data_IF_023311395442
#
_entry.id   IF_023311395442
#
_cell.length_a   1.000
_cell.length_b   1.000
_cell.length_c   1.000
_cell.angle_alpha   90.00
_cell.angle_beta   90.00
_cell.angle_gamma   90.00
#
_symmetry.space_group_name_H-M   'P 1'
#
loop_
_entity.id
_entity.type
_entity.pdbx_description
1 polymer ?
#
# COMPACT_ATOMS: atom_id res chain seq x y z
N UNK A 1 66.95 53.28 -43.55
CA UNK A 1 66.30 53.48 -42.49
C UNK A 1 65.33 52.21 -41.98
N UNK A 2 65.69 51.34 -41.14
CA UNK A 2 64.90 50.33 -40.49
C UNK A 2 64.65 49.43 -41.21
N UNK A 3 65.14 48.15 -41.47
CA UNK A 3 65.27 47.31 -40.49
C UNK A 3 64.40 46.21 -39.66
N UNK A 4 63.25 45.53 -40.24
CA UNK A 4 62.75 44.52 -38.28
C UNK A 4 62.51 43.27 -39.68
N UNK A 5 63.37 41.95 -39.33
CA UNK A 5 63.11 40.63 -39.18
C UNK A 5 61.42 40.22 -37.94
N UNK A 6 61.22 39.20 -38.15
CA UNK A 6 60.77 38.15 -37.10
C UNK A 6 59.11 37.46 -37.42
N UNK A 7 59.91 36.02 -37.37
CA UNK A 7 58.88 34.59 -37.09
C UNK A 7 58.70 34.71 -35.47
N UNK A 8 57.38 34.57 -35.35
CA UNK A 8 57.21 33.17 -34.39
C UNK A 8 55.51 33.44 -33.95
N UNK A 9 55.20 32.02 -33.83
CA UNK A 9 54.07 31.45 -32.56
C UNK A 9 52.79 32.49 -32.62
N UNK A 10 51.31 31.60 -33.00
CA UNK A 10 50.89 30.62 -32.44
C UNK A 10 49.52 29.86 -32.49
N UNK A 11 49.47 28.91 -32.36
CA UNK A 11 48.47 27.86 -31.76
C UNK A 11 46.85 28.83 -31.70
N UNK A 12 46.33 28.35 -32.86
CA UNK A 12 44.47 28.59 -32.66
C UNK A 12 43.87 26.93 -32.80
N UNK A 13 43.24 27.00 -31.74
CA UNK A 13 42.87 25.37 -30.96
C UNK A 13 41.65 25.07 -32.45
N UNK A 14 42.39 23.93 -32.65
CA UNK A 14 40.74 22.77 -33.04
C UNK A 14 40.27 22.44 -31.53
N UNK A 15 39.11 23.02 -31.60
CA UNK A 15 38.39 22.80 -30.34
C UNK A 15 37.54 21.11 -31.00
N UNK A 16 38.29 20.56 -30.54
CA UNK A 16 37.50 18.76 -30.51
C UNK A 16 36.19 18.89 -29.67
N UNK A 17 35.23 18.93 -30.43
CA UNK A 17 34.21 18.64 -29.66
C UNK A 17 33.88 17.10 -29.35
N UNK A 18 34.43 16.61 -28.05
CA UNK A 18 34.05 15.41 -27.24
C UNK A 18 32.98 15.46 -27.49
N UNK A 19 32.04 14.74 -27.94
CA UNK A 19 31.12 14.12 -27.68
C UNK A 19 30.96 13.06 -26.64
N UNK A 20 31.27 13.40 -25.37
CA UNK A 20 31.15 12.53 -24.47
C UNK A 20 30.01 11.86 -24.17
N UNK A 21 29.67 11.10 -25.77
CA UNK A 21 28.62 9.95 -25.22
C UNK A 21 29.01 9.54 -23.39
N UNK A 22 28.01 10.13 -22.29
CA UNK A 22 27.95 10.18 -21.26
C UNK A 22 26.76 8.81 -21.07
N UNK A 23 27.23 7.30 -21.77
CA UNK A 23 26.63 6.83 -21.43
C UNK A 23 26.29 6.71 -19.46
N UNK A 24 24.88 6.92 -19.32
CA UNK A 24 24.70 6.91 -17.79
C UNK A 24 23.97 5.54 -17.02
N UNK A 25 25.53 4.89 -17.08
CA UNK A 25 25.51 3.44 -16.48
C UNK A 25 24.41 3.94 -15.06
N UNK A 26 23.20 3.12 -15.03
CA UNK A 26 22.35 3.09 -13.99
C UNK A 26 23.42 2.74 -12.16
N UNK A 27 22.53 3.42 -11.52
CA UNK A 27 23.09 3.60 -10.36
C UNK A 27 22.86 4.01 -9.22
N UNK A 28 23.03 4.25 -7.84
CA UNK A 28 22.85 5.12 -6.91
C UNK A 28 22.44 6.25 -6.96
N UNK A 29 20.56 6.45 -6.78
CA UNK A 29 20.83 8.02 -6.73
C UNK A 29 21.45 8.86 -5.52
N UNK A 30 21.74 10.19 -5.81
CA UNK A 30 22.44 10.82 -5.11
C UNK A 30 20.90 11.71 -4.17
N UNK A 31 21.44 11.77 -2.41
CA UNK A 31 20.33 12.60 -2.11
C UNK A 31 19.76 13.78 -2.79
N UNK A 32 20.79 14.77 -3.60
CA UNK A 32 20.00 16.16 -4.45
C UNK A 32 19.50 15.21 -5.60
N UNK A 33 19.42 14.50 -5.89
CA UNK A 33 18.95 13.96 -7.27
C UNK A 33 17.48 13.46 -6.65
N UNK A 34 17.65 12.66 -5.59
CA UNK A 34 15.89 12.03 -4.87
C UNK A 34 15.53 13.32 -4.56
N UNK A 35 15.82 14.57 -3.85
CA UNK A 35 15.40 15.62 -3.30
C UNK A 35 14.98 16.23 -4.71
N UNK A 36 15.08 16.62 -5.87
CA UNK A 36 14.62 16.95 -6.41
C UNK A 36 13.82 16.59 -7.39
N UNK A 37 13.72 15.27 -7.68
CA UNK A 37 12.52 14.36 -7.84
C UNK A 37 11.43 14.36 -6.97
N UNK A 38 11.27 14.48 -5.70
CA UNK A 38 10.67 14.66 -4.40
C UNK A 38 10.26 16.30 -4.66
N UNK A 39 10.84 17.52 -5.22
CA UNK A 39 10.56 18.67 -5.50
C UNK A 39 9.19 18.58 -6.17
N UNK A 40 9.59 17.70 -7.77
CA UNK A 40 8.65 17.91 -8.77
C UNK A 40 7.68 17.27 -8.58
N UNK A 41 7.59 15.97 -7.34
CA UNK A 41 5.77 15.68 -7.11
C UNK A 41 5.51 16.42 -6.46
N UNK A 42 6.09 17.08 -5.36
CA UNK A 42 5.06 17.92 -4.29
C UNK A 42 4.67 18.93 -4.89
N UNK A 43 5.44 19.45 -6.06
CA UNK A 43 4.84 21.04 -6.83
C UNK A 43 3.56 20.13 -8.05
N UNK A 44 3.98 18.89 -8.51
CA UNK A 44 2.34 18.79 -9.19
C UNK A 44 0.77 18.37 -8.01
N UNK A 45 1.06 18.52 -6.89
CA UNK A 45 0.52 18.96 -5.65
C UNK A 45 0.23 20.51 -5.22
N UNK A 46 0.90 21.05 -5.92
CA UNK A 46 0.97 22.16 -5.47
C UNK A 46 1.52 22.84 -4.05
N UNK A 47 2.38 21.85 -3.80
CA UNK A 47 3.27 22.35 -1.89
C UNK A 47 4.67 22.12 -2.32
N UNK A 48 5.20 22.56 -1.34
CA UNK A 48 6.82 22.71 -1.10
C UNK A 48 7.13 21.27 -0.44
N UNK A 49 8.51 20.81 -0.19
CA UNK A 49 8.75 20.10 0.77
C UNK A 49 9.35 20.71 1.89
N UNK A 50 9.14 19.93 2.76
CA UNK A 50 10.03 20.94 4.10
C UNK A 50 11.15 20.62 3.99
N UNK A 51 11.96 22.29 4.02
CA UNK A 51 13.42 22.69 4.10
C UNK A 51 13.77 21.89 5.01
N UNK A 52 13.66 21.49 6.46
CA UNK A 52 14.05 20.62 7.48
C UNK A 52 13.46 18.90 7.19
N UNK A 53 13.31 18.67 5.72
CA UNK A 53 13.13 16.95 5.56
C UNK A 53 14.36 16.74 5.44
N UNK A 54 14.74 15.53 6.67
CA UNK A 54 16.15 14.58 6.79
C UNK A 54 16.55 13.66 5.64
N UNK A 55 17.22 13.38 5.41
CA UNK A 55 17.43 11.75 4.58
C UNK A 55 17.04 10.57 5.61
N UNK A 56 15.68 10.59 5.51
CA UNK A 56 15.43 9.07 5.92
C UNK A 56 14.75 8.10 4.87
N UNK A 57 15.47 7.02 4.89
CA UNK A 57 15.21 5.85 4.91
C UNK A 57 16.26 5.11 4.82
N UNK A 58 16.91 4.48 6.15
CA UNK A 58 17.04 3.02 6.64
C UNK A 58 15.99 2.72 6.47
N UNK A 59 15.66 1.66 6.18
CA UNK A 59 14.96 0.31 6.64
C UNK A 59 16.20 -0.03 7.11
N UNK A 60 15.67 -0.48 8.86
CA UNK A 60 16.86 -0.90 9.42
C UNK A 60 17.12 -2.19 8.64
N UNK A 61 18.18 -2.54 8.29
CA UNK A 61 18.45 -4.07 7.96
C UNK A 61 18.01 -5.10 8.98
N UNK A 62 17.01 -5.48 8.84
CA UNK A 62 16.39 -6.04 9.85
C UNK A 62 17.10 -7.79 9.92
N UNK A 63 17.94 -7.53 10.94
CA UNK A 63 19.12 -8.98 10.57
C UNK A 63 20.12 -8.64 10.21
N UNK A 64 21.02 -8.33 10.39
CA UNK A 64 22.80 -8.10 10.18
C UNK A 64 23.40 -6.92 10.04
N UNK A 65 24.66 -6.65 10.46
CA UNK A 65 25.55 -5.75 9.77
C UNK A 65 26.28 -6.16 8.49
N UNK A 66 25.80 -5.45 7.53
CA UNK A 66 26.20 -4.94 6.09
C UNK A 66 26.91 -3.50 5.91
N UNK A 67 28.17 -3.32 6.20
CA UNK A 67 28.78 -2.54 5.28
C UNK A 67 28.77 -2.03 4.17
N UNK A 68 27.56 -1.62 3.45
CA UNK A 68 27.25 -1.21 2.14
C UNK A 68 26.70 0.37 2.22
N UNK A 69 26.93 1.08 1.58
CA UNK A 69 26.15 2.66 1.93
C UNK A 69 25.25 2.80 0.40
N UNK A 70 24.66 1.50 0.13
CA UNK A 70 23.47 1.70 -0.54
C UNK A 70 21.77 1.93 -0.07
N UNK A 71 21.46 2.75 0.04
CA UNK A 71 19.91 3.91 0.13
C UNK A 71 18.94 3.36 -0.43
N UNK A 72 18.44 2.63 -0.07
CA UNK A 72 17.47 1.42 -0.67
C UNK A 72 16.54 2.85 -1.63
N UNK A 73 15.88 3.76 -1.00
CA UNK A 73 15.00 4.85 -0.94
C UNK A 73 15.35 6.42 0.41
N UNK A 74 14.72 7.30 -0.11
CA UNK A 74 14.44 8.33 0.48
C UNK A 74 12.99 9.01 0.57
N UNK A 75 12.84 9.09 2.16
CA UNK A 75 11.36 9.59 2.06
C UNK A 75 11.61 11.29 2.02
N UNK A 76 11.21 12.19 2.04
CA UNK A 76 10.69 13.41 2.15
C UNK A 76 9.40 14.12 2.54
N UNK A 77 9.38 14.36 3.60
CA UNK A 77 8.12 15.39 3.87
C UNK A 77 7.73 16.54 3.38
N UNK A 78 6.27 16.39 3.23
CA UNK A 78 5.97 17.62 2.14
C UNK A 78 5.67 18.75 4.00
N UNK A 79 5.89 20.28 3.76
CA UNK A 79 5.39 21.44 4.17
C UNK A 79 3.75 20.72 4.58
N UNK A 80 3.57 21.41 5.99
CA UNK A 80 2.09 21.79 6.35
C UNK A 80 1.02 20.29 6.63
N UNK A 81 1.91 19.35 6.82
CA UNK A 81 1.40 18.02 7.23
C UNK A 81 0.46 17.67 6.00
N UNK A 82 1.36 17.89 4.80
CA UNK A 82 0.29 17.33 3.40
C UNK A 82 1.17 16.16 2.83
N UNK A 83 1.34 15.25 3.83
CA UNK A 83 2.16 14.04 3.05
C UNK A 83 3.32 13.96 2.78
N UNK A 84 3.69 12.93 2.07
CA UNK A 84 5.25 12.55 1.96
C UNK A 84 5.43 11.51 0.37
N UNK A 85 6.90 11.86 0.23
CA UNK A 85 7.18 11.34 -1.01
C UNK A 85 8.26 10.10 -0.92
N UNK A 86 8.26 8.59 -1.18
CA UNK A 86 8.99 8.19 -1.25
C UNK A 86 9.80 8.01 -2.41
N UNK A 87 11.17 8.28 -2.44
CA UNK A 87 11.80 7.99 -4.15
C UNK A 87 12.93 7.13 -3.96
N UNK A 88 12.85 6.02 -4.96
CA UNK A 88 13.91 5.33 -4.81
C UNK A 88 15.38 5.77 -4.88
N UNK A 89 16.41 4.44 -4.07
CA UNK A 89 17.90 5.23 -4.15
C UNK A 89 18.67 4.65 -5.23
N UNK A 90 17.77 3.95 -6.76
CA UNK A 90 18.77 3.85 -7.54
C UNK A 90 18.00 3.81 -8.68
N UNK A 91 18.62 4.69 -9.74
CA UNK A 91 17.88 4.88 -11.10
C UNK A 91 17.82 3.28 -11.99
N UNK A 92 17.72 2.30 -11.62
CA UNK A 92 17.26 0.81 -11.93
C UNK A 92 15.96 0.63 -11.88
N UNK A 93 15.17 1.56 -10.59
CA UNK A 93 13.64 1.73 -10.40
C UNK A 93 13.10 2.83 -10.45
N UNK A 94 11.88 2.73 -10.45
CA UNK A 94 11.09 3.48 -10.86
C UNK A 94 11.14 4.45 -10.14
N UNK A 95 11.33 6.13 -10.20
CA UNK A 95 11.63 7.52 -9.48
C UNK A 95 10.94 7.38 -8.09
N UNK A 96 9.33 7.13 -8.37
CA UNK A 96 8.41 7.15 -7.23
C UNK A 96 8.23 5.87 -6.46
N UNK A 97 8.52 5.49 -5.70
CA UNK A 97 8.02 4.21 -5.33
C UNK A 97 6.65 4.32 -4.63
N UNK A 98 6.43 5.34 -4.24
CA UNK A 98 5.06 5.95 -3.19
C UNK A 98 5.01 7.29 -2.71
N UNK A 99 4.12 8.27 -2.70
CA UNK A 99 3.62 9.27 -2.26
C UNK A 99 2.32 9.36 -1.31
N UNK A 100 2.36 10.06 -0.32
CA UNK A 100 0.86 10.06 -0.09
C UNK A 100 0.84 11.77 -0.21
N UNK A 101 -0.47 12.46 -0.14
CA UNK A 101 -0.68 13.65 -0.16
C UNK A 101 -1.48 14.56 0.61
N UNK A 102 -1.72 13.73 2.12
CA UNK A 102 -2.35 14.29 3.58
C UNK A 102 -1.44 13.58 4.48
N UNK A 103 -1.38 14.32 5.66
CA UNK A 103 -0.32 14.32 6.93
C UNK A 103 1.27 13.51 6.89
N UNK A 104 1.65 12.72 7.94
CA UNK A 104 3.26 13.31 7.66
C UNK A 104 3.51 11.40 7.68
N UNK A 105 4.85 11.34 7.85
CA UNK A 105 5.35 10.36 7.67
C UNK A 105 6.53 10.10 8.92
N UNK A 106 6.74 9.38 9.73
CA UNK A 106 7.25 8.90 11.04
C UNK A 106 7.30 7.25 10.89
N UNK A 107 8.54 6.98 10.78
CA UNK A 107 9.40 5.52 10.52
C UNK A 107 9.08 4.94 11.57
N UNK A 108 9.07 5.24 12.66
CA UNK A 108 8.65 4.28 14.63
C UNK A 108 7.24 3.98 14.19
N UNK A 109 6.00 4.76 13.20
CA UNK A 109 4.92 4.64 13.62
C UNK A 109 4.56 4.17 12.34
N UNK A 110 4.47 3.05 11.68
CA UNK A 110 3.93 3.17 9.99
C UNK A 110 2.96 1.65 10.23
N UNK A 111 1.93 2.25 9.07
CA UNK A 111 0.85 1.09 9.04
C UNK A 111 1.87 -0.46 8.94
N UNK A 112 1.67 -1.03 9.52
CA UNK A 112 1.66 -2.50 9.30
C UNK A 112 1.92 -2.57 7.89
N UNK A 113 0.75 -2.69 7.16
CA UNK A 113 0.80 -3.00 5.57
C UNK A 113 1.78 -2.04 4.63
N UNK A 114 1.98 -1.05 4.76
CA UNK A 114 3.22 0.18 4.60
C UNK A 114 4.65 -0.55 5.17
N UNK A 115 4.80 -1.04 6.23
CA UNK A 115 5.88 -1.70 6.93
C UNK A 115 6.52 -3.11 5.79
N UNK A 116 5.69 -3.86 5.76
CA UNK A 116 5.32 -4.69 4.86
C UNK A 116 6.01 -4.55 3.30
N UNK A 117 5.22 -3.40 2.75
CA UNK A 117 5.41 -2.89 1.54
C UNK A 117 6.95 -2.57 1.43
N UNK A 118 7.68 -1.74 2.60
CA UNK A 118 8.70 -1.25 2.25
C UNK A 118 9.46 -2.40 2.38
N UNK A 119 9.36 -3.26 3.67
CA UNK A 119 10.24 -4.18 3.26
C UNK A 119 10.77 -5.33 2.01
N UNK A 120 9.22 -5.11 1.20
CA UNK A 120 9.49 -6.21 0.35
C UNK A 120 10.47 -5.64 -1.02
N UNK A 121 9.88 -3.93 -1.16
CA UNK A 121 10.80 -2.86 -1.91
C UNK A 121 12.81 -3.18 -1.74
N UNK A 122 12.71 -3.25 -0.45
CA UNK A 122 13.82 -3.35 0.14
C UNK A 122 14.46 -5.10 -0.17
N UNK A 123 14.07 -5.90 0.15
CA UNK A 123 14.54 -7.21 -0.28
C UNK A 123 14.19 -7.20 -2.12
N UNK A 124 13.56 -6.56 -2.59
CA UNK A 124 13.95 -6.14 -4.51
C UNK A 124 15.06 -5.67 -4.39
N UNK A 125 15.25 -4.34 -3.75
CA UNK A 125 16.77 -4.02 -3.91
C UNK A 125 18.30 -4.63 -3.51
N UNK A 126 17.70 -5.36 -2.78
CA UNK A 126 18.88 -6.55 -2.24
C UNK A 126 19.38 -7.14 -3.62
N UNK A 127 18.35 -8.19 -4.15
CA UNK A 127 18.51 -9.14 -4.99
C UNK A 127 18.92 -8.27 -6.66
N UNK A 128 18.52 -6.78 -6.74
CA UNK A 128 19.10 -6.54 -7.66
C UNK A 128 20.51 -6.18 -7.71
N UNK A 129 20.79 -5.63 -6.38
CA UNK A 129 21.91 -5.12 -5.93
C UNK A 129 23.18 -6.65 -6.31
N UNK A 130 22.45 -7.68 -5.32
CA UNK A 130 22.81 -9.08 -5.76
C UNK A 130 23.05 -9.46 -7.27
N UNK A 131 22.88 -8.71 -8.24
CA UNK A 131 22.91 -9.37 -9.89
C UNK A 131 22.22 -10.52 -10.01
N UNK A 132 20.67 -10.86 -9.19
CA UNK A 132 20.02 -11.84 -9.49
C UNK A 132 18.87 -11.48 -10.94
N UNK A 133 19.64 -12.09 -11.79
CA UNK A 133 19.24 -12.52 -13.23
C UNK A 133 17.71 -12.14 -13.13
N UNK A 134 16.84 -12.99 -12.21
CA UNK A 134 15.38 -13.36 -11.94
C UNK A 134 14.54 -11.49 -12.40
N UNK A 135 14.95 -11.14 -11.05
CA UNK A 135 14.64 -9.72 -10.82
C UNK A 135 14.78 -8.69 -11.26
N UNK A 136 16.24 -8.50 -12.06
CA UNK A 136 16.72 -7.22 -12.62
C UNK A 136 16.04 -7.70 -14.42
N UNK A 137 15.75 -9.03 -14.98
CA UNK A 137 14.29 -8.80 -15.65
C UNK A 137 13.21 -8.74 -15.60
N UNK A 138 12.88 -8.85 -14.43
CA UNK A 138 11.09 -8.34 -13.59
C UNK A 138 11.86 -6.55 -13.99
N UNK A 139 12.21 -6.25 -13.44
CA UNK A 139 12.30 -4.70 -13.42
C UNK A 139 12.15 -4.14 -14.90
N UNK A 140 12.98 -5.03 -16.43
CA UNK A 140 12.75 -4.76 -17.40
C UNK A 140 11.23 -4.91 -18.07
N UNK A 141 10.70 -6.03 -17.40
CA UNK A 141 9.04 -6.11 -17.68
C UNK A 141 8.35 -4.83 -17.34
N UNK A 142 8.35 -4.70 -15.77
CA UNK A 142 7.66 -3.46 -15.49
C UNK A 142 7.81 -2.52 -15.99
N UNK A 143 8.90 -1.81 -15.98
CA UNK A 143 9.02 -0.66 -17.44
C UNK A 143 8.80 -0.82 -18.68
N UNK A 144 8.67 -2.04 -19.31
CA UNK A 144 8.39 -1.96 -20.67
C UNK A 144 6.53 -2.01 -20.67
N UNK A 145 6.29 -2.58 -19.56
CA UNK A 145 4.29 -2.43 -19.25
C UNK A 145 3.89 -0.76 -18.80
N UNK A 146 4.93 -0.18 -18.14
CA UNK A 146 4.76 1.39 -17.63
C UNK A 146 4.69 1.87 -18.77
N UNK A 147 5.60 2.16 -19.66
CA UNK A 147 5.77 2.69 -21.13
C UNK A 147 4.70 2.09 -22.12
N UNK A 148 3.91 1.18 -22.06
CA UNK A 148 2.96 0.77 -22.72
C UNK A 148 1.46 0.51 -22.49
N UNK A 149 1.44 0.83 -21.27
CA UNK A 149 -0.09 0.96 -20.23
C UNK A 149 -0.59 2.32 -21.04
N UNK A 150 -1.80 2.75 -21.45
CA UNK A 150 -2.65 3.61 -21.45
C UNK A 150 -2.92 4.18 -19.73
N UNK A 151 -2.44 5.51 -19.66
CA UNK A 151 -2.46 6.03 -18.22
C UNK A 151 -4.16 6.36 -18.40
N UNK A 152 -4.24 5.08 -17.12
CA UNK A 152 -5.67 5.46 -16.73
C UNK A 152 -5.89 6.26 -15.04
N UNK A 153 -6.96 6.80 -14.85
CA UNK A 153 -6.99 7.52 -13.60
C UNK A 153 -7.87 7.44 -13.13
N UNK A 154 -8.13 6.80 -11.77
CA UNK A 154 -8.77 6.56 -10.57
C UNK A 154 -9.24 7.57 -9.67
N UNK A 155 -9.97 8.25 -9.52
CA UNK A 155 -9.67 9.16 -8.20
C UNK A 155 -10.25 7.60 -7.21
N UNK A 156 -9.54 8.14 -5.86
CA UNK A 156 -10.09 6.87 -4.35
C UNK A 156 -11.79 6.48 -3.86
N UNK A 157 -11.51 5.59 -4.47
CA UNK A 157 -13.00 5.02 -4.66
C UNK A 157 -13.66 5.08 -2.46
N UNK A 158 -12.92 4.82 -2.15
CA UNK A 158 -13.51 4.72 -0.99
C UNK A 158 -13.73 6.00 -0.31
N UNK A 159 -12.85 7.61 -1.08
CA UNK A 159 -13.52 8.55 -0.91
C UNK A 159 -12.91 8.62 0.72
N UNK A 160 -14.01 9.30 1.77
CA UNK A 160 -13.47 9.37 2.99
C UNK A 160 -13.69 8.52 4.00
N UNK A 161 -13.64 7.20 3.71
CA UNK A 161 -13.82 5.85 4.50
C UNK A 161 -12.41 5.44 5.01
N UNK A 162 -12.27 4.98 5.83
CA UNK A 162 -10.67 5.09 6.74
C UNK A 162 -11.17 4.85 8.35
N UNK A 163 -11.37 3.30 8.17
CA UNK A 163 -11.49 2.65 9.50
C UNK A 163 -10.38 2.11 10.02
N UNK A 164 -10.22 1.90 11.26
CA UNK A 164 -8.84 1.54 11.83
C UNK A 164 -9.50 0.37 12.44
N UNK A 165 -7.97 -0.30 13.63
CA UNK A 165 -8.49 -1.56 13.95
C UNK A 165 -8.55 -1.24 16.07
N UNK A 166 -8.03 0.06 16.00
CA UNK A 166 -8.59 0.19 17.76
C UNK A 166 -10.13 0.61 18.13
N UNK A 167 -10.19 1.45 19.12
CA UNK A 167 -11.36 2.00 19.52
C UNK A 167 -11.39 2.68 18.28
N UNK A 168 -12.88 3.51 18.31
CA UNK A 168 -14.23 2.49 18.59
C UNK A 168 -14.41 0.86 17.87
N UNK A 169 -13.49 0.94 16.72
CA UNK A 169 -13.94 -0.41 15.69
C UNK A 169 -14.01 -1.63 16.22
N UNK A 170 -13.05 -1.57 17.64
CA UNK A 170 -13.11 -2.98 18.32
C UNK A 170 -13.99 -3.18 19.73
N UNK A 171 -15.00 -1.93 19.63
CA UNK A 171 -15.73 -2.24 20.99
C UNK A 171 -16.76 -3.50 21.15
N UNK A 172 -17.03 -4.58 19.97
CA UNK A 172 -17.50 -5.71 19.94
C UNK A 172 -16.39 -6.83 20.25
N UNK A 173 -15.00 -6.29 19.81
CA UNK A 173 -14.09 -7.74 20.19
C UNK A 173 -13.27 -8.18 21.29
N UNK A 174 -13.64 -9.48 22.00
CA UNK A 174 -13.74 -9.87 22.90
C UNK A 174 -12.38 -9.44 23.38
N UNK A 175 -12.32 -9.15 24.79
CA UNK A 175 -11.57 -9.10 25.96
C UNK A 175 -10.70 -9.74 25.98
N UNK A 176 -9.39 -9.59 26.13
CA UNK A 176 -8.24 -10.32 26.44
C UNK A 176 -7.45 -9.39 27.74
N UNK A 177 -6.29 -10.18 28.14
CA UNK A 177 -5.16 -9.55 29.62
C UNK A 177 -5.77 -9.24 30.53
N UNK A 178 -6.59 -10.75 31.07
CA UNK A 178 -7.41 -10.47 32.58
C UNK A 178 -8.93 -10.00 32.31
N UNK A 179 -8.88 -9.29 30.92
CA UNK A 179 -10.64 -8.19 30.78
C UNK A 179 -10.44 -7.14 30.70
N UNK A 180 -9.16 -6.64 30.40
CA UNK A 180 -8.91 -5.21 30.77
C UNK A 180 -9.02 -4.35 29.17
N UNK A 181 -8.47 -5.35 28.22
CA UNK A 181 -8.46 -4.40 26.95
C UNK A 181 -9.13 -5.44 25.77
N UNK A 182 -9.70 -4.84 24.97
CA UNK A 182 -10.32 -5.38 23.44
C UNK A 182 -9.55 -5.53 22.53
N UNK A 183 -9.40 -7.20 22.13
CA UNK A 183 -8.46 -7.36 21.36
C UNK A 183 -8.63 -6.57 19.74
N UNK A 184 -7.74 -6.17 19.22
CA UNK A 184 -8.07 -5.50 17.70
C UNK A 184 -8.78 -5.98 17.00
N UNK A 185 -9.30 -5.56 16.15
CA UNK A 185 -10.14 -6.01 15.41
C UNK A 185 -9.60 -7.29 14.21
N UNK A 186 -8.57 -6.70 13.80
CA UNK A 186 -7.57 -7.15 12.71
C UNK A 186 -7.45 -6.52 11.53
N UNK A 187 -6.67 -6.76 10.57
CA UNK A 187 -5.98 -6.20 9.24
C UNK A 187 -6.97 -6.58 7.99
N UNK A 188 -7.56 -7.52 8.28
CA UNK A 188 -8.80 -8.67 7.49
C UNK A 188 -10.30 -7.85 7.60
N UNK A 189 -10.77 -8.13 8.53
CA UNK A 189 -11.90 -7.33 9.38
C UNK A 189 -12.25 -6.30 8.56
N UNK A 190 -10.84 -5.39 8.59
CA UNK A 190 -10.85 -3.93 8.29
C UNK A 190 -11.20 -3.59 7.20
N UNK A 191 -10.31 -4.25 6.50
CA UNK A 191 -10.28 -4.02 5.14
C UNK A 191 -11.71 -4.58 4.51
N UNK A 192 -12.27 -5.75 4.63
CA UNK A 192 -13.46 -6.07 4.21
C UNK A 192 -14.83 -4.43 4.94
N UNK A 193 -14.92 -4.23 6.06
CA UNK A 193 -15.86 -3.46 6.42
C UNK A 193 -15.51 -1.87 5.31
N UNK A 194 -14.11 -1.70 4.84
CA UNK A 194 -14.35 -0.36 4.47
C UNK A 194 -15.16 -0.92 2.80
N UNK A 195 -14.81 -2.06 2.23
CA UNK A 195 -15.22 -1.98 1.01
C UNK A 195 -16.90 -2.68 1.15
N UNK A 196 -17.00 -2.80 2.54
CA UNK A 196 -19.04 -3.44 2.75
C UNK A 196 -19.21 -1.84 2.50
N UNK A 197 -18.56 -0.80 3.33
CA UNK A 197 -19.21 0.82 3.66
C UNK A 197 -18.93 1.42 2.18
N UNK A 198 -18.32 1.25 1.65
CA UNK A 198 -18.45 2.26 0.01
C UNK A 198 -19.75 1.34 -0.64
N UNK A 199 -19.80 0.10 -0.34
CA UNK A 199 -21.21 -0.37 -1.24
C UNK A 199 -22.61 -0.53 -0.27
N UNK A 200 -22.30 0.10 1.23
CA UNK A 200 -23.42 0.29 2.15
C UNK A 200 -24.65 -1.42 1.83
N UNK A 201 -23.65 -2.56 1.73
CA UNK A 201 -23.98 -3.47 1.91
C UNK A 201 -23.46 -4.72 2.96
N UNK A 202 -24.35 -5.40 2.99
CA UNK A 202 -25.53 -6.08 2.69
C UNK A 202 -26.64 -5.15 3.68
N UNK A 203 -27.87 -4.88 3.70
CA UNK A 203 -28.64 -4.37 5.23
C UNK A 203 -29.34 -5.24 6.04
N UNK A 204 -28.73 -6.78 5.95
CA UNK A 204 -28.65 -7.85 6.95
C UNK A 204 -27.72 -8.43 7.02
N UNK A 205 -27.17 -9.54 7.74
CA UNK A 205 -26.68 -10.50 7.44
C UNK A 205 -27.43 -11.78 6.96
N UNK A 206 -26.58 -12.75 5.93
CA UNK A 206 -27.45 -13.41 5.40
C UNK A 206 -27.33 -14.81 5.84
N UNK A 207 -26.64 -15.33 6.22
CA UNK A 207 -26.59 -16.39 7.64
C UNK A 207 -26.37 -16.74 8.67
N UNK A 208 -26.08 -17.15 10.07
CA UNK A 208 -26.11 -17.30 10.93
C UNK A 208 -24.60 -17.70 10.92
N UNK A 209 -24.00 -17.02 11.56
CA UNK A 209 -22.52 -17.01 12.13
C UNK A 209 -22.13 -18.09 13.14
N UNK A 210 -21.69 -18.83 13.67
CA UNK A 210 -21.33 -19.95 14.73
C UNK A 210 -20.49 -19.70 15.40
N UNK A 211 -20.63 -19.65 16.72
CA UNK A 211 -19.06 -19.08 17.88
C UNK A 211 -18.47 -20.16 17.45
N UNK A 212 -16.90 -19.75 17.97
CA UNK A 212 -16.25 -20.40 17.35
C UNK A 212 -15.19 -20.42 18.83
N UNK A 213 -14.10 -21.03 18.70
CA UNK A 213 -12.89 -20.88 19.56
C UNK A 213 -11.79 -19.78 18.70
N UNK A 214 -11.68 -18.22 19.18
CA UNK A 214 -10.71 -17.82 18.74
C UNK A 214 -9.49 -17.40 19.41
N UNK A 215 -9.03 -17.95 20.97
CA UNK A 215 -8.22 -18.39 21.54
C UNK A 215 -7.92 -19.75 22.62
N UNK A 216 -7.52 -20.43 22.36
CA UNK A 216 -7.38 -21.32 23.44
C UNK A 216 -8.95 -21.86 24.27
N UNK A 217 -9.52 -22.20 23.27
CA UNK A 217 -10.84 -22.51 24.35
C UNK A 217 -11.61 -21.18 24.83
N UNK A 218 -11.62 -20.20 24.22
CA UNK A 218 -12.25 -18.86 24.77
C UNK A 218 -12.92 -18.76 23.19
N UNK A 219 -14.54 -18.88 23.47
CA UNK A 219 -15.70 -18.93 22.81
C UNK A 219 -16.00 -17.81 22.27
N UNK A 220 -16.18 -17.13 21.10
CA UNK A 220 -17.45 -16.35 20.53
C UNK A 220 -18.64 -16.67 20.55
N UNK A 221 -19.46 -15.95 20.81
CA UNK A 221 -20.85 -16.47 20.58
C UNK A 221 -21.50 -16.52 19.27
N UNK A 222 -22.40 -17.11 18.84
CA UNK A 222 -22.95 -17.30 17.53
C UNK A 222 -23.79 -16.00 17.61
N UNK A 223 -23.60 -15.59 16.07
CA UNK A 223 -24.50 -14.43 15.75
C UNK A 223 -25.64 -14.76 14.60
N UNK A 224 -26.78 -14.60 14.75
CA UNK A 224 -27.90 -14.86 14.43
C UNK A 224 -28.12 -14.24 13.06
N UNK A 225 -28.28 -14.68 11.82
CA UNK A 225 -28.91 -14.26 10.98
C UNK A 225 -30.36 -13.11 10.68
N UNK A 226 -30.22 -12.22 9.84
CA UNK A 226 -31.32 -11.18 9.87
C UNK A 226 -30.80 -9.79 10.98
N UNK A 227 -29.40 -10.27 11.71
CA UNK A 227 -29.31 -8.87 12.76
C UNK A 227 -28.32 -7.72 10.74
N UNK A 228 -29.24 -6.47 11.44
CA UNK A 228 -28.91 -5.46 10.65
C UNK A 228 -27.77 -4.76 10.63
N UNK A 229 -27.33 -4.03 9.89
CA UNK A 229 -26.10 -2.92 9.36
C UNK A 229 -26.65 -1.62 9.10
N UNK A 230 -26.59 -0.77 10.43
CA UNK A 230 -27.36 0.73 10.56
C UNK A 230 -26.15 1.24 9.53
N UNK A 231 -26.41 1.73 8.20
CA UNK A 231 -25.22 2.02 7.34
C UNK A 231 -25.34 3.81 7.53
N UNK A 232 -26.78 4.06 8.19
CA UNK A 232 -27.07 5.37 8.04
C UNK A 232 -26.25 6.04 9.57
N UNK A 233 -25.90 5.22 10.49
CA UNK A 233 -24.54 5.44 11.86
C UNK A 233 -23.19 5.42 11.46
N UNK A 234 -23.34 4.24 10.47
CA UNK A 234 -21.65 4.31 9.83
C UNK A 234 -21.02 5.31 9.86
N UNK A 235 -20.07 5.99 10.24
CA UNK A 235 -19.47 7.31 9.84
C UNK A 235 -17.85 6.60 9.00
N UNK A 236 -17.84 7.77 7.92
CA UNK A 236 -16.63 7.26 7.44
C UNK A 236 -15.43 7.17 7.74
N UNK A 237 -14.87 8.00 8.76
CA UNK A 237 -14.02 7.57 9.48
C UNK A 237 -14.45 7.95 11.29
N UNK A 238 -13.84 7.59 12.15
CA UNK A 238 -13.70 7.95 13.45
C UNK A 238 -12.58 8.86 14.17
N UNK A 239 -11.17 9.08 13.28
CA UNK A 239 -10.54 9.45 13.87
C UNK A 239 -10.60 10.96 13.50
N UNK A 240 -9.92 11.94 14.64
CA UNK A 240 -10.10 13.44 14.74
C UNK A 240 -11.66 13.90 15.00
N UNK A 241 -12.92 13.23 14.84
CA UNK A 241 -14.03 13.79 14.73
C UNK A 241 -15.00 13.00 15.94
N UNK A 242 -15.94 13.94 15.83
CA UNK A 242 -16.82 13.01 17.23
C UNK A 242 -17.88 12.30 16.47
N UNK A 243 -17.89 11.06 17.44
CA UNK A 243 -19.39 10.51 17.28
C UNK A 243 -19.75 10.30 18.31
N UNK A 244 -21.21 9.45 18.14
CA UNK A 244 -22.16 9.11 19.51
C UNK A 244 -21.82 7.55 19.86
N UNK A 245 -22.55 6.99 20.80
CA UNK A 245 -22.15 5.34 21.21
C UNK A 245 -23.19 4.62 20.01
N UNK A 246 -23.80 5.48 19.54
CA UNK A 246 -24.63 4.37 18.52
C UNK A 246 -23.63 4.67 17.40
N UNK A 247 -23.18 5.55 16.78
CA UNK A 247 -21.81 5.61 15.52
C UNK A 247 -21.12 4.36 15.83
N UNK A 248 -20.40 4.59 17.45
CA UNK A 248 -19.62 3.73 17.58
C UNK A 248 -19.95 2.14 17.45
N UNK A 249 -21.36 1.17 18.28
CA UNK A 249 -21.61 0.24 18.23
C UNK A 249 -22.17 -0.26 16.77
N UNK A 250 -22.65 0.59 15.76
CA UNK A 250 -22.93 0.59 14.08
C UNK A 250 -21.58 0.11 13.84
N UNK A 251 -20.53 0.60 13.91
CA UNK A 251 -19.36 0.28 12.86
C UNK A 251 -18.80 -0.83 13.91
N UNK A 252 -18.89 -1.26 15.26
CA UNK A 252 -17.68 -1.91 16.15
C UNK A 252 -18.98 -3.46 15.73
N UNK A 253 -19.65 -3.49 15.34
CA UNK A 253 -21.01 -4.58 14.65
C UNK A 253 -20.66 -5.11 13.43
N UNK A 254 -20.36 -4.31 12.69
CA UNK A 254 -19.99 -4.70 11.43
C UNK A 254 -18.45 -5.45 11.40
N UNK A 255 -17.65 -4.39 12.00
CA UNK A 255 -16.14 -5.23 12.10
C UNK A 255 -16.10 -6.83 13.05
N UNK A 256 -17.07 -6.54 14.10
CA UNK A 256 -17.11 -7.89 14.88
C UNK A 256 -17.35 -9.13 13.80
N UNK A 257 -18.69 -8.62 12.66
CA UNK A 257 -19.34 -9.31 12.24
C UNK A 257 -18.53 -10.41 10.86
N UNK A 258 -17.29 -9.17 10.48
CA UNK A 258 -16.70 -9.48 9.50
C UNK A 258 -15.77 -10.32 10.36
N UNK A 259 -14.89 -9.90 10.99
CA UNK A 259 -14.02 -10.92 11.98
C UNK A 259 -14.54 -12.11 12.57
N UNK A 260 -15.73 -12.40 12.99
CA UNK A 260 -16.36 -13.88 13.22
C UNK A 260 -16.92 -14.62 11.76
N UNK A 261 -16.81 -13.85 10.61
CA UNK A 261 -17.54 -14.75 9.42
C UNK A 261 -16.04 -15.42 9.11
N UNK A 262 -14.65 -15.14 9.46
CA UNK A 262 -13.56 -15.63 9.08
C UNK A 262 -12.90 -16.07 10.18
N UNK A 263 -13.23 -16.28 11.14
CA UNK A 263 -13.15 -16.65 12.37
C UNK A 263 -11.67 -16.26 13.23
N UNK A 264 -11.62 -14.75 13.06
CA UNK A 264 -10.74 -14.31 13.40
C UNK A 264 -10.26 -14.65 14.96
N UNK A 265 -8.63 -15.15 14.81
CA UNK A 265 -8.05 -15.15 16.03
C UNK A 265 -7.94 -14.10 16.87
N UNK A 266 -8.61 -13.87 17.98
CA UNK A 266 -8.25 -12.20 18.46
C UNK A 266 -7.78 -11.97 19.94
N UNK A 267 -6.99 -11.25 19.88
CA UNK A 267 -5.77 -10.92 20.89
C UNK A 267 -4.92 -9.61 20.76
N UNK A 268 -3.82 -8.97 21.26
CA UNK A 268 -3.22 -7.92 20.81
C UNK A 268 -2.56 -7.75 19.43
N UNK A 269 -2.74 -8.67 18.64
CA UNK A 269 -2.19 -8.85 17.39
C UNK A 269 -3.84 -10.26 16.73
N UNK A 270 -4.46 -9.52 15.97
CA UNK A 270 -5.62 -10.46 15.47
C UNK A 270 -5.26 -10.65 14.36
N UNK A 271 -5.64 -12.37 14.10
CA UNK A 271 -4.95 -12.62 12.36
C UNK A 271 -6.64 -13.32 11.92
N UNK A 272 -7.17 -13.95 10.46
CA UNK A 272 -7.56 -13.90 9.88
C UNK A 272 -7.39 -14.58 8.74
N UNK A 273 -7.83 -15.06 7.89
CA UNK A 273 -8.12 -15.61 6.20
C UNK A 273 -8.91 -15.25 5.64
N UNK A 274 -9.51 -14.59 4.84
CA UNK A 274 -10.54 -14.32 3.82
C UNK A 274 -10.50 -15.21 2.93
N UNK A 275 -12.01 -15.77 3.03
CA UNK A 275 -12.57 -16.60 1.80
C UNK A 275 -13.38 -16.27 0.95
N UNK A 276 -13.79 -15.97 -0.55
CA UNK A 276 -14.35 -15.60 -1.31
C UNK A 276 -15.98 -16.00 -0.42
N UNK A 277 -15.37 -17.53 -0.45
CA UNK A 277 -17.13 -17.89 -0.37
C UNK A 277 -17.93 -17.60 1.37
N UNK A 278 -17.07 -16.96 2.09
CA UNK A 278 -17.45 -16.55 3.54
C UNK A 278 -18.00 -15.50 3.06
N UNK A 279 -17.83 -14.43 1.91
CA UNK A 279 -18.41 -12.55 1.39
C UNK A 279 -19.41 -13.78 1.10
N UNK A 280 -19.88 -14.44 0.18
CA UNK A 280 -21.51 -15.08 -0.14
C UNK A 280 -22.46 -15.54 0.70
N UNK A 281 -21.58 -16.45 1.84
CA UNK A 281 -22.01 -17.38 2.50
C UNK A 281 -22.82 -16.14 3.78
N UNK A 282 -21.99 -15.50 4.23
CA UNK A 282 -22.72 -14.42 5.35
C UNK A 282 -23.47 -13.56 4.93
N UNK A 283 -22.71 -12.75 4.02
CA UNK A 283 -22.94 -11.10 3.33
C UNK A 283 -23.89 -11.50 2.06
N UNK A 284 -23.93 -11.90 0.87
CA UNK A 284 -24.39 -12.72 0.46
C UNK A 284 -24.16 -11.65 -0.87
N UNK A 285 -22.72 -11.70 -1.15
CA UNK A 285 -22.23 -11.11 -2.00
C UNK A 285 -22.26 -12.33 -3.34
N UNK A 286 -22.28 -12.21 -4.51
CA UNK A 286 -22.12 -12.68 -5.78
C UNK A 286 -21.39 -13.39 -5.84
N UNK A 287 -20.98 -14.92 -5.69
CA UNK A 287 -19.89 -16.13 -5.56
C UNK A 287 -19.46 -15.98 -6.64
N UNK A 288 -20.60 -15.87 -8.39
CA UNK A 288 -20.03 -16.01 -9.40
C UNK A 288 -18.78 -14.37 -9.68
N UNK A 289 -19.00 -13.50 -8.83
CA UNK A 289 -18.07 -12.29 -8.90
C UNK A 289 -16.92 -11.98 -8.26
N UNK A 290 -17.04 -13.00 -7.21
CA UNK A 290 -15.80 -13.09 -6.06
C UNK A 290 -14.91 -13.51 -6.66
N UNK A 291 -13.96 -13.44 -6.70
CA UNK A 291 -12.50 -14.51 -7.18
C UNK A 291 -11.69 -14.05 -6.14
N UNK A 292 -10.27 -14.91 -5.79
CA UNK A 292 -9.23 -14.73 -5.18
C UNK A 292 -8.40 -15.31 -6.09
N UNK A 293 -7.48 -13.66 -6.86
CA UNK A 293 -6.39 -14.35 -7.39
C UNK A 293 -4.67 -14.20 -6.98
N UNK A 294 -3.77 -15.33 -6.87
CA UNK A 294 -2.60 -15.19 -6.59
C UNK A 294 -1.72 -14.72 -7.75
N UNK A 295 -0.75 -13.84 -7.01
CA UNK A 295 0.02 -12.98 -8.30
C UNK A 295 0.97 -13.83 -9.03
N UNK A 296 1.12 -15.32 -8.24
CA UNK A 296 2.41 -16.27 -8.64
C UNK A 296 1.28 -17.24 -10.03
N UNK A 297 0.18 -16.56 -9.98
CA UNK A 297 -0.62 -17.68 -11.17
C UNK A 297 -0.64 -17.03 -12.50
N UNK A 298 -0.25 -15.24 -12.46
CA UNK A 298 -0.36 -14.87 -13.51
C UNK A 298 0.68 -13.94 -14.10
N UNK A 299 0.66 -13.83 -14.88
CA UNK A 299 2.43 -12.45 -15.33
C UNK A 299 1.67 -11.20 -14.95
N UNK A 300 3.15 -10.15 -14.62
CA UNK A 300 2.98 -9.00 -14.26
C UNK A 300 1.66 -7.95 -15.01
N UNK A 301 1.79 -8.24 -16.27
CA UNK A 301 0.57 -7.58 -17.30
C UNK A 301 -0.03 -7.95 -16.76
N UNK A 302 -0.94 -9.19 -16.62
CA UNK A 302 -2.39 -9.57 -16.57
C UNK A 302 -2.59 -9.40 -14.84
N UNK A 303 -1.83 -9.35 -14.04
CA UNK A 303 -2.48 -8.59 -12.35
C UNK A 303 -2.48 -7.33 -12.87
N UNK A 304 -1.42 -6.59 -13.20
CA UNK A 304 -2.02 -5.13 -13.75
C UNK A 304 -3.38 -4.25 -14.50
N UNK A 305 -3.32 -5.42 -15.30
CA UNK A 305 -5.02 -5.51 -16.24
C UNK A 305 -5.61 -5.68 -15.34
N UNK A 306 -5.80 -6.61 -14.41
CA UNK A 306 -6.63 -6.68 -13.74
C UNK A 306 -7.60 -6.10 -12.35
N UNK A 307 -6.24 -5.81 -11.62
CA UNK A 307 -6.36 -4.25 -10.93
C UNK A 307 -6.79 -2.91 -11.53
N UNK A 308 -6.50 -2.76 -12.80
CA UNK A 308 -6.94 -1.57 -13.69
C UNK A 308 -8.40 -2.12 -14.05
N UNK A 309 -8.83 -3.29 -14.53
CA UNK A 309 -10.29 -3.46 -14.61
C UNK A 309 -11.17 -3.35 -13.75
N UNK A 310 -10.73 -3.96 -12.35
CA UNK A 310 -11.38 -3.59 -11.37
C UNK A 310 -11.55 -2.61 -10.99
N UNK A 311 -10.64 -1.32 -11.01
CA UNK A 311 -10.83 0.51 -10.42
C UNK A 311 -11.38 0.78 -11.46
N UNK A 312 -11.53 0.75 -12.97
CA UNK A 312 -11.74 1.48 -13.98
C UNK A 312 -13.97 0.76 -13.84
N UNK A 313 -13.97 -0.06 -13.33
CA UNK A 313 -15.49 -0.72 -13.30
C UNK A 313 -15.61 -0.39 -11.74
N UNK A 314 -15.10 0.75 -11.38
CA UNK A 314 -15.83 1.14 -10.06
C UNK A 314 -15.62 0.39 -8.78
N UNK A 315 -14.64 -0.82 -8.40
CA UNK A 315 -14.90 -1.80 -7.78
C UNK A 315 -13.28 -1.52 -6.98
N UNK A 316 -13.19 -1.79 -5.31
CA UNK A 316 -12.37 -1.51 -4.53
C UNK A 316 -11.75 -2.89 -4.57
N UNK A 317 -10.68 -3.15 -3.94
CA UNK A 317 -9.89 -4.95 -4.17
C UNK A 317 -9.35 -4.59 -2.32
N UNK A 318 -9.61 -5.90 -2.18
CA UNK A 318 -9.22 -6.30 -0.90
C UNK A 318 -8.05 -6.84 -1.40
N UNK A 319 -6.44 -6.70 -1.12
CA UNK A 319 -5.08 -6.70 -1.39
C UNK A 319 -4.62 -7.63 -0.11
N UNK A 320 -4.40 -8.66 -0.47
CA UNK A 320 -3.02 -9.53 0.37
C UNK A 320 -1.43 -9.88 0.23
N UNK A 321 -0.69 -9.04 1.11
CA UNK A 321 0.55 -9.61 1.37
C UNK A 321 0.99 -10.40 2.40
N UNK A 322 2.19 -10.88 2.42
CA UNK A 322 2.42 -12.19 3.45
C UNK A 322 4.27 -11.86 3.61
N UNK A 323 4.33 -12.14 4.91
CA UNK A 323 5.79 -12.33 5.04
C UNK A 323 5.81 -13.24 6.04
N UNK A 324 6.71 -14.24 6.05
CA UNK A 324 7.41 -14.94 7.30
C UNK A 324 7.33 -14.18 8.77
N UNK A 325 6.59 -13.00 9.22
CA UNK A 325 6.26 -12.59 10.37
C UNK A 325 4.85 -12.90 10.30
N UNK A 326 3.75 -12.55 9.37
CA UNK A 326 2.67 -12.75 8.79
C UNK A 326 1.68 -12.10 7.32
N UNK A 327 0.49 -12.30 7.59
CA UNK A 327 -0.38 -11.60 6.83
C UNK A 327 -0.53 -10.28 6.94
N UNK A 328 -1.19 -9.33 5.72
CA UNK A 328 -1.17 -7.50 5.78
C UNK A 328 -2.23 -7.77 4.61
N UNK A 329 -3.54 -7.31 5.02
CA UNK A 329 -4.36 -6.99 4.69
C UNK A 329 -5.08 -5.90 4.17
N UNK A 330 -5.28 -5.07 3.10
CA UNK A 330 -5.52 -3.59 2.90
C UNK A 330 -6.40 -3.42 1.41
N UNK A 331 -6.73 -2.32 1.32
CA UNK A 331 -7.76 -1.81 -0.29
C UNK A 331 -6.85 -1.39 -1.18
N UNK A 332 -7.00 -1.69 -2.19
CA UNK A 332 -6.41 -0.71 -3.03
C UNK A 332 -7.68 -0.13 -4.00
N UNK A 333 -8.00 0.75 -4.21
CA UNK A 333 -9.25 1.47 -4.45
C UNK A 333 -9.05 3.08 -5.39
N UNK A 334 -7.78 3.05 -6.02
CA UNK A 334 -7.97 3.88 -6.63
C UNK A 334 -6.29 4.07 -7.83
N UNK A 335 -5.70 4.97 -8.54
CA UNK A 335 -4.35 4.99 -9.29
C UNK A 335 -4.72 6.39 -10.13
N UNK A 336 -3.29 6.48 -9.84
CA UNK A 336 -2.79 7.76 -10.54
C UNK A 336 -2.38 7.66 -11.83
N UNK A 337 -2.31 8.56 -12.74
CA UNK A 337 -1.85 8.70 -14.06
C UNK A 337 -0.43 8.50 -14.38
N UNK A 338 0.52 7.87 -13.32
CA UNK A 338 1.62 7.74 -13.22
C UNK A 338 1.38 5.81 -13.15
N UNK A 339 0.96 5.34 -12.84
CA UNK A 339 0.18 3.85 -12.73
C UNK A 339 0.82 3.78 -11.42
N UNK A 340 0.60 4.75 -10.20
CA UNK A 340 0.56 4.09 -8.72
C UNK A 340 -0.71 4.03 -8.14
N UNK A 341 -0.84 3.00 -7.32
CA UNK A 341 -2.15 2.79 -6.83
C UNK A 341 -2.64 3.34 -5.59
N UNK A 342 -3.68 3.68 -5.25
CA UNK A 342 -4.47 3.92 -4.23
C UNK A 342 -4.44 3.26 -3.04
N UNK A 343 -3.78 3.34 -2.10
CA UNK A 343 -4.13 2.19 -1.16
C UNK A 343 -4.69 2.86 0.21
N UNK A 344 -5.47 2.11 0.99
CA UNK A 344 -5.83 2.07 2.04
C UNK A 344 -5.67 1.14 3.32
N UNK A 345 -4.75 1.59 4.27
CA UNK A 345 -4.11 0.35 4.92
C UNK A 345 -4.66 0.24 6.05
N UNK A 346 -5.89 0.58 6.07
CA UNK A 346 -7.08 0.60 7.52
C UNK A 346 -6.14 0.95 8.70
N UNK A 347 -5.59 2.33 8.78
CA UNK A 347 -5.26 2.47 9.66
C UNK A 347 -5.63 4.21 10.37
N UNK A 348 -6.79 4.14 9.65
CA UNK A 348 -7.16 5.35 10.66
C UNK A 348 -7.11 5.90 9.04
N UNK A 349 -7.06 6.34 8.03
CA UNK A 349 -6.41 6.83 6.96
C UNK A 349 -4.71 7.25 7.22
N UNK A 350 -4.35 6.83 8.16
CA UNK A 350 -2.63 6.99 8.43
C UNK A 350 -1.63 6.63 7.18
N UNK A 351 -1.46 7.85 6.52
CA UNK A 351 -0.50 7.01 5.31
C UNK A 351 -1.00 6.28 3.66
N UNK A 352 -2.13 6.82 3.82
CA UNK A 352 -2.96 6.37 2.58
C UNK A 352 -2.37 6.94 1.68
N UNK A 353 -1.97 6.32 0.28
CA UNK A 353 -1.75 7.03 -0.62
C UNK A 353 -1.48 6.40 -1.51
N UNK A 354 -0.89 6.68 -2.78
CA UNK A 354 -0.27 6.43 -4.06
C UNK A 354 0.78 5.08 -3.67
N UNK A 355 0.87 3.88 -3.86
CA UNK A 355 1.86 2.89 -3.90
C UNK A 355 2.65 2.38 -5.33
N UNK A 356 3.23 1.49 -5.12
CA UNK A 356 4.07 1.15 -6.85
C UNK A 356 3.80 -0.09 -6.33
N UNK A 357 2.59 -1.05 -6.80
CA UNK A 357 2.27 -2.11 -6.65
C UNK A 357 3.06 -3.19 -7.72
N UNK A 358 3.84 -2.62 -8.50
CA UNK A 358 4.30 -3.79 -9.81
C UNK A 358 5.76 -4.30 -8.83
N UNK A 359 5.75 -3.39 -7.76
CA UNK A 359 7.76 -3.94 -7.28
C UNK A 359 7.16 -5.46 -6.44
N UNK A 360 6.08 -5.28 -5.62
CA UNK A 360 5.25 -6.02 -4.90
C UNK A 360 5.66 -7.65 -6.00
N UNK A 361 6.24 -8.10 -6.40
CA UNK A 361 6.94 -9.48 -7.14
C UNK A 361 7.11 -10.81 -6.56
N UNK A 362 5.92 -11.82 -6.57
CA UNK A 362 6.02 -13.15 -5.73
C UNK A 362 7.11 -14.19 -6.13
N UNK A 363 8.02 -13.98 -7.53
CA UNK A 363 9.18 -14.49 -7.95
C UNK A 363 10.24 -14.91 -6.66
N UNK A 364 10.02 -14.02 -5.78
CA UNK A 364 10.70 -14.02 -4.64
C UNK A 364 10.02 -14.93 -4.12
N UNK A 365 11.14 -16.12 -3.71
CA UNK A 365 10.83 -17.39 -3.16
C UNK A 365 10.50 -17.15 -1.77
N UNK A 366 8.88 -17.04 -1.14
CA UNK A 366 8.27 -17.45 0.12
C UNK A 366 7.02 -17.04 -0.21
N UNK A 367 6.20 -16.06 -0.69
CA UNK A 367 5.33 -15.07 -0.51
C UNK A 367 4.24 -15.10 -1.34
N UNK A 368 2.68 -15.68 -1.28
CA UNK A 368 1.66 -15.38 -2.04
C UNK A 368 1.18 -13.71 -1.63
N UNK A 369 1.71 -13.03 -2.46
CA UNK A 369 0.13 -11.89 -2.71
C UNK A 369 -0.75 -12.56 -3.42
N UNK A 370 -1.82 -12.22 -2.84
CA UNK A 370 -3.29 -12.37 -3.69
C UNK A 370 -4.38 -11.03 -3.25
N UNK A 371 -4.89 -10.94 -4.64
CA UNK A 371 -6.54 -10.09 -4.94
C UNK A 371 -7.26 -10.73 -4.72
N UNK A 372 -8.17 -10.36 -3.53
CA UNK A 372 -9.30 -10.38 -3.40
C UNK A 372 -10.78 -9.80 -3.97
N UNK A 373 -11.27 -9.94 -5.06
CA UNK A 373 -12.27 -9.21 -5.74
C UNK A 373 -13.96 -9.40 -4.57
N UNK A 374 -14.29 -8.04 -4.49
CA UNK A 374 -15.96 -7.71 -3.90
C UNK A 374 -16.30 -7.13 -4.81
N UNK A 375 -16.87 -7.72 -5.68
CA UNK A 375 -17.97 -7.57 -6.94
C UNK A 375 -19.76 -7.81 -6.17
N UNK A 376 -20.20 -6.70 -6.20
CA UNK A 376 -21.51 -7.01 -6.22
C UNK A 376 -22.53 -6.44 -7.48
N UNK A 377 -23.47 -7.34 -7.47
CA UNK A 377 -23.91 -7.39 -8.49
C UNK A 377 -24.71 -6.13 -8.52
N UNK A 378 -24.37 -5.33 -9.49
CA UNK A 378 -25.81 -3.73 -9.70
C UNK A 378 -26.64 -4.10 -9.56
N UNK A 379 -27.51 -4.14 -8.68
CA UNK A 379 -29.30 -4.63 -8.67
C UNK A 379 -30.12 -3.43 -9.54
#
# INVERSE_FOLDING_TARGET
MKNYTRINKSILLILLSSFVCISSLAGPRSYAQAKAIAEKQAAKLGIQIDENSSPACKAKSFGGETNSQTVSCYVFANSEDKGFVIVSGDDRFPEIIGYSDEGTFNENELPDGLTYFMKSYQATVDKVLGNDETTIRNLEVEKNIRSSLNAIKVEPLLGNIAFGQDNPYNKMCPLYDGGSLHAVTGCVPVAMAQVMAYYRYPKTLQADIPGYDYRKGQMTSSISKGEAYDWANILPTYYNVSYTDTNADAVAKLLFHCGAAIQVQYGPLSGGNLEPSQLAKFFGYDADLLNKVYRSEVTLSQWVELINRELQAERPIIFSGFDSTGGHEFVCDGVDESGLYHINWGWNGSRNGYFDLMVLNPDYEAQPLYLQKMVIQKI
#
